data_IF_297490576762
#
_entry.id   IF_297490576762
#
_cell.length_a   1.000
_cell.length_b   1.000
_cell.length_c   1.000
_cell.angle_alpha   90.00
_cell.angle_beta   90.00
_cell.angle_gamma   90.00
#
_symmetry.space_group_name_H-M   'P 1'
#
loop_
_entity.id
_entity.type
_entity.pdbx_description
1 polymer ?
#
# COMPACT_ATOMS: atom_id res chain seq x y z
N UNK A 1 -4.04 -15.26 7.08
CA UNK A 1 -4.41 -13.81 7.93
C UNK A 1 -4.62 -12.71 5.85
N UNK A 2 -5.81 -12.72 6.56
CA UNK A 2 -6.18 -11.42 5.27
C UNK A 2 -5.32 -10.77 4.95
N UNK A 3 -4.88 -10.05 3.69
CA UNK A 3 -4.12 -9.02 2.96
C UNK A 3 -4.65 -7.68 3.57
N UNK A 4 -5.81 -7.18 4.33
CA UNK A 4 -6.12 -6.01 4.92
C UNK A 4 -5.88 -5.68 6.21
N UNK A 5 -5.89 -6.84 7.26
CA UNK A 5 -4.91 -6.94 8.23
C UNK A 5 -3.51 -7.07 8.14
N UNK A 6 -2.74 -7.54 7.91
CA UNK A 6 -1.51 -7.36 7.03
C UNK A 6 -1.07 -5.92 6.95
N UNK A 7 -1.76 -5.49 5.88
CA UNK A 7 -1.46 -3.63 5.77
C UNK A 7 -1.76 -2.76 6.65
N UNK A 8 -2.89 -3.38 7.34
CA UNK A 8 -2.93 -2.36 8.23
C UNK A 8 -2.28 -2.66 9.67
N UNK A 9 -1.60 -3.52 9.66
CA UNK A 9 -0.46 -3.72 11.25
C UNK A 9 1.13 -3.17 10.45
N UNK A 10 1.07 -3.26 9.16
CA UNK A 10 2.48 -2.22 8.88
C UNK A 10 2.11 -0.94 8.75
N UNK A 11 1.35 -0.78 8.48
CA UNK A 11 0.81 0.73 8.01
C UNK A 11 1.46 1.87 9.81
N UNK A 12 0.79 1.01 10.71
CA UNK A 12 0.87 1.88 11.73
C UNK A 12 2.51 2.08 12.31
N UNK A 13 3.24 0.99 11.86
CA UNK A 13 4.62 1.33 11.86
C UNK A 13 5.75 2.60 10.70
N UNK A 14 4.70 2.99 10.32
CA UNK A 14 5.38 3.63 8.98
C UNK A 14 5.15 5.47 9.23
N UNK A 15 6.47 5.67 8.31
CA UNK A 15 6.00 7.29 8.40
C UNK A 15 4.90 8.32 7.65
N UNK A 16 3.95 8.65 8.09
CA UNK A 16 2.98 9.22 6.86
C UNK A 16 3.08 10.33 6.69
N UNK A 17 3.73 10.98 5.69
CA UNK A 17 3.59 12.38 5.05
C UNK A 17 1.87 12.73 4.31
N UNK A 18 1.36 14.06 4.18
CA UNK A 18 0.17 14.50 3.54
C UNK A 18 0.92 15.36 2.89
N UNK A 19 0.30 15.66 1.41
CA UNK A 19 0.71 16.45 0.77
C UNK A 19 0.05 18.04 0.85
N UNK A 20 0.14 19.12 0.74
CA UNK A 20 -1.24 20.19 1.89
C UNK A 20 -1.67 20.33 0.15
N UNK A 21 -1.46 20.23 -0.94
CA UNK A 21 -1.64 20.95 -2.07
C UNK A 21 -3.04 19.88 -2.75
N UNK A 22 -2.55 18.76 -2.98
CA UNK A 22 -3.47 17.49 -3.34
C UNK A 22 -4.25 16.91 -2.52
N UNK A 23 -4.06 16.92 -0.96
CA UNK A 23 -4.15 16.20 -0.33
C UNK A 23 -3.51 14.49 -0.38
N UNK A 24 -2.71 14.25 -1.25
CA UNK A 24 -1.92 12.89 -1.16
C UNK A 24 -1.87 12.24 -0.14
N UNK A 25 -1.89 11.30 0.47
CA UNK A 25 -0.90 10.45 1.32
C UNK A 25 -0.02 9.55 1.43
N UNK A 26 1.38 9.89 1.58
CA UNK A 26 2.41 9.10 1.25
C UNK A 26 2.69 8.17 3.05
N UNK A 27 2.81 6.62 2.99
CA UNK A 27 2.97 6.06 3.75
C UNK A 27 4.37 5.58 3.52
N UNK A 28 5.84 5.30 4.79
CA UNK A 28 6.78 5.17 4.21
C UNK A 28 7.83 4.54 4.81
N UNK A 29 8.16 3.53 4.58
CA UNK A 29 9.01 2.40 5.73
C UNK A 29 10.09 3.24 6.16
N UNK A 30 10.08 3.67 7.98
CA UNK A 30 11.51 4.30 8.11
C UNK A 30 12.77 3.86 7.84
N UNK A 31 13.03 2.38 7.56
CA UNK A 31 14.01 1.92 6.64
C UNK A 31 14.36 1.69 5.69
N UNK A 32 13.61 2.26 4.92
CA UNK A 32 13.25 2.42 2.92
C UNK A 32 14.76 2.57 2.82
N UNK A 33 15.47 1.53 2.35
CA UNK A 33 16.62 1.32 1.14
C UNK A 33 16.72 0.13 0.69
N UNK A 34 16.85 0.37 -0.98
CA UNK A 34 16.49 -0.91 -1.68
C UNK A 34 15.68 -0.12 -2.56
N UNK A 35 15.92 -1.33 -4.22
CA UNK A 35 14.87 -1.37 -4.94
C UNK A 35 13.37 -2.13 -4.89
N UNK A 36 12.61 -1.93 -5.05
CA UNK A 36 11.24 -2.91 -4.52
C UNK A 36 11.52 -3.72 -5.71
N UNK A 37 10.94 -5.16 -5.34
CA UNK A 37 10.78 -6.32 -5.91
C UNK A 37 9.52 -6.44 -6.74
N UNK A 38 8.65 -5.90 -6.51
CA UNK A 38 7.01 -5.83 -6.70
C UNK A 38 6.22 -4.47 -6.79
N UNK A 39 5.74 -4.03 -7.57
CA UNK A 39 5.03 -2.82 -7.14
C UNK A 39 3.63 -3.23 -8.25
N UNK A 40 2.80 -2.64 -7.13
CA UNK A 40 1.01 -2.58 -7.33
C UNK A 40 0.41 -1.81 -7.28
N UNK A 41 0.01 -1.14 -8.57
CA UNK A 41 -0.46 -0.14 -9.25
C UNK A 41 -2.03 -0.25 -9.26
N UNK A 42 -2.55 0.07 -8.56
CA UNK A 42 -4.50 0.25 -8.20
C UNK A 42 -4.89 1.81 -8.88
N UNK A 43 -6.68 2.12 -9.03
CA UNK A 43 -7.09 3.07 -9.26
C UNK A 43 -6.68 3.84 -7.76
N UNK A 44 -5.32 4.37 -8.26
CA UNK A 44 -5.33 6.45 -6.90
C UNK A 44 -4.44 5.93 -5.56
N UNK A 45 -3.93 4.67 -5.80
CA UNK A 45 -3.01 4.30 -5.16
C UNK A 45 -1.97 3.47 -6.16
N UNK A 46 -0.75 3.58 -5.29
CA UNK A 46 0.82 2.71 -5.74
C UNK A 46 1.11 1.82 -4.33
N UNK A 47 1.50 0.77 -4.47
CA UNK A 47 1.76 -0.31 -3.08
C UNK A 47 3.80 -0.76 -3.74
N UNK A 48 4.16 -0.31 -2.98
CA UNK A 48 5.63 -1.31 -2.95
C UNK A 48 6.17 -1.85 -2.46
N UNK A 49 7.03 -3.40 -2.43
CA UNK A 49 7.00 -4.26 -1.35
C UNK A 49 8.84 -4.60 -1.70
N UNK A 50 9.22 -5.07 -0.94
CA UNK A 50 10.41 -6.62 -0.73
C UNK A 50 10.24 -7.24 -0.02
N UNK A 51 9.51 -8.66 -0.74
CA UNK A 51 9.19 -9.58 -0.28
C UNK A 51 7.79 -9.37 0.25
N UNK A 52 7.65 -9.76 1.17
CA UNK A 52 6.12 -9.93 1.93
C UNK A 52 6.38 -8.06 3.07
N UNK A 53 7.02 -7.53 2.95
CA UNK A 53 7.06 -6.67 3.25
C UNK A 53 6.65 -4.80 2.35
N UNK A 54 5.70 -4.06 2.93
CA UNK A 54 5.89 -2.86 2.11
C UNK A 54 6.56 -1.72 2.78
N UNK A 55 7.40 -1.62 1.91
CA UNK A 55 8.01 -0.31 1.47
C UNK A 55 7.25 1.05 1.31
N UNK A 56 5.99 1.03 1.20
CA UNK A 56 6.03 2.88 0.20
C UNK A 56 4.15 2.23 -0.40
N UNK A 57 3.53 3.37 0.58
CA UNK A 57 1.95 3.01 0.01
C UNK A 57 1.91 4.52 -0.21
N UNK A 58 2.31 5.41 -1.53
CA UNK A 58 1.51 6.22 -2.01
C UNK A 58 -0.19 6.22 -2.63
N UNK A 59 -0.63 7.27 -2.14
CA UNK A 59 -1.88 7.44 -2.20
C UNK A 59 -2.03 8.52 -2.98
N UNK A 60 -2.62 8.52 -4.05
CA UNK A 60 -2.86 9.85 -5.01
C UNK A 60 -4.66 10.52 -5.00
N UNK A 61 -5.18 9.43 -5.15
CA UNK A 61 -6.48 9.71 -5.16
C UNK A 61 -6.84 8.77 -3.62
N UNK A 62 -7.46 9.98 -2.79
CA UNK A 62 -7.96 9.38 -1.09
C UNK A 62 -9.21 8.38 -1.30
N UNK A 63 -10.11 8.77 -2.44
CA UNK A 63 -11.36 7.85 -3.07
C UNK A 63 -10.78 6.47 -3.63
N UNK A 64 -9.74 6.67 -3.76
CA UNK A 64 -9.04 5.36 -4.67
C UNK A 64 -8.86 4.28 -3.28
N UNK A 65 -8.11 4.97 -2.29
CA UNK A 65 -7.95 3.60 -1.25
C UNK A 65 -9.25 3.25 -0.52
N UNK A 66 -10.32 4.04 -0.31
CA UNK A 66 -11.83 3.56 0.05
C UNK A 66 -12.08 2.75 -0.51
N UNK A 67 -11.97 2.55 -1.96
CA UNK A 67 -12.28 1.26 -2.68
C UNK A 67 -11.48 0.15 -2.15
N UNK A 68 -10.16 0.47 -2.28
CA UNK A 68 -9.27 -1.07 -2.17
C UNK A 68 -9.59 -1.83 -0.39
N UNK A 69 -9.63 -1.20 0.18
CA UNK A 69 -10.37 -0.98 1.72
C UNK A 69 -11.44 -1.71 1.90
N UNK A 70 -13.04 -1.26 1.07
CA UNK A 70 -14.02 -1.44 0.89
C UNK A 70 -14.36 -2.58 -0.13
N UNK A 71 -13.43 -3.23 -0.93
CA UNK A 71 -13.38 -4.46 -1.74
C UNK A 71 -13.17 -5.17 -0.71
N UNK A 72 -13.81 -5.91 -0.32
CA UNK A 72 -13.36 -7.93 0.17
C UNK A 72 -12.35 -7.99 -1.26
N UNK A 73 -11.40 -8.44 -0.67
CA UNK A 73 -9.97 -9.08 -1.25
C UNK A 73 -10.81 -10.02 -2.43
N UNK A 74 -11.45 -10.05 -3.09
CA UNK A 74 -11.41 -11.34 -3.57
C UNK A 74 -10.97 -11.46 -4.65
N UNK A 75 -10.31 -12.55 -4.74
CA UNK A 75 -9.42 -13.15 -5.33
C UNK A 75 -8.81 -12.56 -6.81
N UNK A 76 -7.39 -11.99 -6.41
CA UNK A 76 -6.89 -12.11 -7.48
C UNK A 76 -5.06 -11.65 -7.09
N UNK A 77 -4.87 -12.92 -6.38
CA UNK A 77 -3.61 -13.15 -6.61
C UNK A 77 -3.52 -14.74 -7.16
N UNK A 78 -2.33 -14.76 -8.31
CA UNK A 78 -2.62 -16.26 -8.68
C UNK A 78 -1.67 -17.41 -7.93
N UNK A 79 -2.43 -17.98 -7.29
CA UNK A 79 -2.26 -19.27 -6.61
C UNK A 79 -1.24 -19.83 -7.67
N UNK A 80 0.11 -19.93 -7.33
CA UNK A 80 1.00 -20.76 -8.38
C UNK A 80 0.77 -22.30 -7.46
N UNK A 81 0.07 -23.23 -8.53
CA UNK A 81 0.29 -24.71 -8.20
C UNK A 81 1.11 -24.96 -8.28
#
# INVERSE_FOLDING_TARGET
>A
MDLPQQLSHQLKGMERLVDADSGAILFRHPSLRGIPDLVVEGDGYTLEFIGSTLLCLDISDPAGMARLLADPVKSQLPVVI
#
